data_IF_473039959123
#
_entry.id   IF_473039959123
#
_cell.length_a   1.000
_cell.length_b   1.000
_cell.length_c   1.000
_cell.angle_alpha   90.00
_cell.angle_beta   90.00
_cell.angle_gamma   90.00
#
_symmetry.space_group_name_H-M   'P 1'
#
loop_
_entity.id
_entity.type
_entity.pdbx_description
1 polymer ?
#
# COMPACT_ATOMS: atom_id res chain seq x y z
N UNK A 1 -2.30 -9.91 2.91
CA UNK A 1 -3.33 -8.89 2.54
C UNK A 1 -3.68 -8.11 3.93
N UNK A 2 -3.98 -8.60 5.00
CA UNK A 2 -4.53 -8.22 6.36
C UNK A 2 -3.73 -7.15 6.94
N UNK A 3 -2.38 -7.81 6.94
CA UNK A 3 -1.20 -6.90 7.53
C UNK A 3 -0.79 -6.15 6.78
N UNK A 4 -0.68 -6.14 5.55
CA UNK A 4 -0.29 -4.51 4.66
C UNK A 4 -1.52 -3.54 5.25
N UNK A 5 -2.73 -3.51 4.99
CA UNK A 5 -3.74 -2.69 5.12
C UNK A 5 -3.46 -2.36 6.71
N UNK A 6 -3.04 -3.37 7.24
CA UNK A 6 -2.90 -2.97 9.10
C UNK A 6 -1.54 -1.78 8.88
N UNK A 7 -0.65 -2.31 7.86
CA UNK A 7 0.55 -1.54 8.09
C UNK A 7 0.55 -0.06 7.24
N UNK A 8 -0.16 0.16 6.08
CA UNK A 8 -0.75 1.52 5.85
C UNK A 8 -1.58 2.09 6.56
N UNK A 9 -2.31 1.45 7.66
CA UNK A 9 -3.11 2.38 8.62
C UNK A 9 -2.13 2.87 9.65
N UNK A 10 -1.40 2.28 10.44
CA UNK A 10 -0.49 2.64 11.42
C UNK A 10 0.26 3.16 10.76
N UNK A 11 1.04 3.36 9.33
CA UNK A 11 2.38 4.26 8.81
C UNK A 11 1.47 5.96 8.43
N UNK A 12 -0.09 5.88 7.96
CA UNK A 12 -0.56 6.72 8.00
C UNK A 12 -1.22 7.32 9.17
N UNK A 13 -0.93 6.74 10.38
CA UNK A 13 -1.25 7.37 11.45
C UNK A 13 -0.07 7.77 12.27
N UNK A 14 1.39 7.02 11.75
CA UNK A 14 2.63 7.84 12.61
C UNK A 14 2.68 8.80 11.58
N UNK A 15 2.61 9.10 10.38
CA UNK A 15 2.78 10.48 9.81
C UNK A 15 2.23 11.69 10.40
N UNK A 16 0.87 11.55 10.48
CA UNK A 16 -0.31 12.31 11.31
C UNK A 16 0.11 12.64 12.80
N UNK A 17 1.21 11.42 13.60
CA UNK A 17 1.26 12.09 14.82
C UNK A 17 3.06 12.89 13.99
N UNK A 18 3.33 12.68 13.44
CA UNK A 18 4.89 13.66 13.09
C UNK A 18 4.66 15.32 12.68
N UNK A 19 3.33 15.16 12.39
CA UNK A 19 3.00 17.11 12.41
C UNK A 19 2.79 17.56 13.69
N UNK A 20 2.12 16.90 14.56
CA UNK A 20 1.74 17.24 15.78
C UNK A 20 3.27 17.59 16.79
N UNK A 21 4.37 17.08 16.18
CA UNK A 21 5.70 17.04 17.20
C UNK A 21 6.56 18.02 16.86
N UNK A 22 5.98 18.64 15.78
CA UNK A 22 6.99 20.08 15.01
C UNK A 22 6.42 21.45 15.17
N UNK A 23 5.92 21.87 15.89
CA UNK A 23 5.40 22.88 16.59
C UNK A 23 6.96 24.33 16.19
N UNK A 24 6.08 24.92 15.53
CA UNK A 24 7.39 26.34 15.26
C UNK A 24 7.38 27.04 16.52
N UNK A 25 9.32 26.80 17.28
CA UNK A 25 9.72 27.37 17.80
C UNK A 25 10.57 28.67 17.77
N UNK A 26 10.35 28.99 16.13
CA UNK A 26 11.44 30.02 15.75
C UNK A 26 10.78 30.26 14.52
N UNK A 27 10.36 31.64 14.14
CA UNK A 27 10.55 32.38 12.63
C UNK A 27 11.00 31.68 11.69
N UNK A 28 12.46 31.75 11.41
CA UNK A 28 13.35 30.98 10.40
C UNK A 28 13.23 29.75 10.45
N UNK A 29 12.37 28.78 10.90
CA UNK A 29 11.83 27.79 10.67
C UNK A 29 10.35 27.40 9.86
N UNK A 30 9.55 28.41 9.28
CA UNK A 30 8.39 28.47 9.05
C UNK A 30 8.94 27.72 7.31
N UNK A 31 9.62 27.71 6.17
CA UNK A 31 9.62 27.07 5.31
C UNK A 31 9.98 26.19 5.50
N UNK A 32 10.72 25.35 6.56
CA UNK A 32 10.93 24.02 6.60
C UNK A 32 9.89 23.30 7.47
N UNK A 33 9.20 23.76 8.48
CA UNK A 33 7.80 23.25 8.93
C UNK A 33 6.65 23.19 7.71
N UNK A 34 6.69 24.28 6.74
CA UNK A 34 5.80 24.09 5.08
C UNK A 34 5.89 22.97 4.58
N UNK A 35 7.25 22.94 4.25
CA UNK A 35 7.86 21.78 3.52
C UNK A 35 7.74 20.24 4.05
N UNK A 36 7.59 19.73 5.40
CA UNK A 36 8.08 18.97 6.21
C UNK A 36 6.18 18.59 6.54
N UNK A 37 5.48 19.08 6.49
CA UNK A 37 3.92 19.27 6.91
C UNK A 37 3.22 19.03 5.01
N UNK A 38 3.62 19.42 4.40
CA UNK A 38 3.33 19.32 2.86
C UNK A 38 3.75 17.57 2.58
N UNK A 39 4.85 17.39 2.75
CA UNK A 39 5.43 15.98 2.71
C UNK A 39 5.02 15.22 3.45
N UNK A 40 5.15 14.88 5.05
CA UNK A 40 3.93 14.43 5.48
C UNK A 40 2.57 14.13 5.01
N UNK A 41 1.32 15.12 4.32
CA UNK A 41 0.67 14.98 4.00
C UNK A 41 0.84 14.48 2.58
N UNK A 42 1.24 14.67 1.43
CA UNK A 42 1.99 13.74 0.48
C UNK A 42 1.66 12.47 0.88
N UNK A 43 2.77 11.46 2.29
CA UNK A 43 3.25 10.67 2.22
C UNK A 43 1.66 10.01 2.83
N UNK A 44 1.12 10.38 3.83
CA UNK A 44 0.24 10.01 4.39
C UNK A 44 -1.40 9.81 3.17
N UNK A 45 -1.24 10.37 1.98
CA UNK A 45 -2.06 10.32 0.62
C UNK A 45 -1.52 8.46 0.10
N UNK A 46 -0.27 8.86 -0.19
CA UNK A 46 0.31 7.33 -0.74
C UNK A 46 -0.18 6.53 -0.26
N UNK A 47 0.29 6.63 1.11
CA UNK A 47 -0.04 5.12 2.07
C UNK A 47 -1.90 4.58 2.12
N UNK A 48 -2.30 5.89 2.16
CA UNK A 48 -3.78 5.56 1.52
C UNK A 48 -4.56 4.89 0.33
N UNK A 49 -3.44 5.33 -0.63
CA UNK A 49 -3.82 4.98 -1.73
C UNK A 49 -3.47 3.79 -2.21
N UNK A 50 -1.90 3.46 -1.52
CA UNK A 50 -1.82 1.84 -1.40
C UNK A 50 -2.92 0.47 -0.49
N UNK A 51 -3.17 1.35 0.56
CA UNK A 51 -4.65 0.56 1.47
C UNK A 51 -5.38 0.51 0.05
N UNK A 52 -5.99 1.65 -0.39
CA UNK A 52 -6.89 1.20 -1.22
C UNK A 52 -7.23 0.37 -2.44
N UNK A 53 -5.80 0.35 -2.69
CA UNK A 53 -5.54 -0.48 -3.85
C UNK A 53 -5.43 -2.12 -3.09
N UNK A 54 -5.29 -2.05 -2.49
CA UNK A 54 -5.00 -3.65 -1.83
C UNK A 54 -6.02 -4.34 -0.92
N UNK A 55 -6.88 -2.84 -0.90
CA UNK A 55 -8.46 -3.52 -0.21
C UNK A 55 -9.28 -3.85 -1.52
N UNK A 56 -9.50 -3.62 -2.62
CA UNK A 56 -9.64 -3.39 -3.82
C UNK A 56 -9.64 -4.58 -4.21
N UNK A 57 -8.00 -4.84 -4.49
CA UNK A 57 -7.70 -6.32 -4.97
C UNK A 57 -8.39 -7.43 -3.89
N UNK A 58 -8.58 -7.67 -2.38
CA UNK A 58 -8.28 -8.34 -1.37
C UNK A 58 -10.30 -8.37 -1.47
N UNK A 59 -10.81 -7.72 -1.90
CA UNK A 59 -12.14 -7.68 -1.57
C UNK A 59 -12.66 -8.20 -3.40
N UNK A 60 -11.86 -8.09 -4.35
CA UNK A 60 -12.55 -8.61 -5.71
C UNK A 60 -12.08 -10.35 -5.87
N UNK A 61 -10.95 -10.86 -4.79
CA UNK A 61 -10.65 -12.08 -4.11
C UNK A 61 -11.61 -12.85 -3.45
N UNK A 62 -12.10 -11.97 -2.63
CA UNK A 62 -13.03 -12.72 -1.54
C UNK A 62 -14.25 -12.90 -2.29
N UNK A 63 -14.56 -11.84 -3.24
CA UNK A 63 -15.84 -12.38 -4.05
C UNK A 63 -15.89 -13.41 -5.14
N UNK A 64 -14.94 -13.52 -5.13
CA UNK A 64 -14.56 -14.89 -6.00
C UNK A 64 -14.74 -16.22 -5.29
N UNK A 65 -14.05 -16.11 -3.87
CA UNK A 65 -13.67 -16.92 -2.90
C UNK A 65 -15.36 -17.29 -2.54
N UNK A 66 -16.13 -16.56 -2.39
CA UNK A 66 -17.09 -16.75 -1.76
C UNK A 66 -18.02 -18.01 -2.06
N UNK A 67 -18.14 -18.25 -3.56
CA UNK A 67 -18.98 -20.10 -3.78
C UNK A 67 -18.02 -21.07 -3.23
N UNK A 68 -16.71 -20.79 -3.38
CA UNK A 68 -16.20 -22.34 -2.90
C UNK A 68 -16.11 -22.58 -1.18
N UNK A 69 -16.04 -21.00 -0.43
CA UNK A 69 -16.24 -21.09 1.26
C UNK A 69 -17.34 -21.41 1.30
N UNK A 70 -18.40 -20.91 0.63
CA UNK A 70 -20.20 -21.56 0.76
C UNK A 70 -20.33 -23.28 0.58
N UNK A 71 -19.48 -23.85 -0.08
CA UNK A 71 -19.58 -25.15 -0.60
C UNK A 71 -20.54 -25.16 -2.19
N UNK A 72 -20.72 -23.96 -2.57
CA UNK A 72 -21.13 -24.21 -4.19
C UNK A 72 -20.45 -24.57 -5.19
N UNK A 73 -19.80 -25.33 -5.14
CA UNK A 73 -18.61 -26.01 -6.03
C UNK A 73 -19.41 -26.79 -6.98
N UNK A 74 -19.90 -26.55 -7.93
CA UNK A 74 -20.86 -27.25 -9.13
C UNK A 74 -19.82 -28.80 -9.53
N UNK A 75 -19.38 -29.87 -8.84
CA UNK A 75 -18.84 -30.84 -8.81
C UNK A 75 -18.37 -31.85 -7.39
N UNK A 76 -18.95 -31.52 -6.42
CA UNK A 76 -18.99 -32.99 -5.49
C UNK A 76 -19.38 -34.24 -5.63
N UNK A 77 -18.69 -34.10 -6.87
CA UNK A 77 -18.74 -35.52 -7.79
C UNK A 77 -17.44 -36.05 -7.82
N UNK A 78 -16.89 -36.98 -6.90
CA UNK A 78 -15.50 -37.79 -6.76
C UNK A 78 -14.71 -37.67 -8.14
N UNK A 79 -13.74 -36.88 -8.52
CA UNK A 79 -12.79 -36.42 -9.45
C UNK A 79 -11.96 -35.66 -8.51
N UNK A 80 -11.00 -35.76 -7.60
CA UNK A 80 -10.11 -34.52 -7.14
C UNK A 80 -9.18 -34.43 -7.87
N UNK A 81 -8.94 -34.56 -8.91
CA UNK A 81 -7.34 -34.62 -9.68
C UNK A 81 -7.31 -33.25 -11.22
N UNK A 82 -8.46 -32.70 -11.40
CA UNK A 82 -8.54 -31.83 -12.37
C UNK A 82 -9.43 -30.43 -12.09
N UNK A 83 -9.02 -29.61 -11.35
CA UNK A 83 -9.61 -28.36 -11.73
C UNK A 83 -9.38 -27.45 -12.68
N UNK A 84 -10.68 -27.54 -13.54
CA UNK A 84 -10.72 -27.39 -15.08
C UNK A 84 -11.05 -25.97 -15.03
N UNK A 85 -11.14 -25.32 -13.97
CA UNK A 85 -11.51 -23.77 -13.51
C UNK A 85 -10.61 -22.90 -14.76
N UNK A 86 -11.34 -21.65 -15.37
CA UNK A 86 -10.95 -20.74 -15.50
C UNK A 86 -9.97 -20.08 -14.65
N UNK A 87 -8.71 -20.18 -14.57
CA UNK A 87 -7.36 -19.37 -14.38
C UNK A 87 -7.11 -17.96 -14.65
N UNK A 88 -7.50 -17.12 -13.72
CA UNK A 88 -7.17 -15.66 -14.03
C UNK A 88 -5.86 -15.28 -12.76
N UNK A 89 -4.68 -14.70 -13.42
CA UNK A 89 -3.48 -14.03 -12.72
C UNK A 89 -4.21 -12.29 -12.45
N UNK A 90 -4.02 -12.26 -11.20
CA UNK A 90 -4.57 -11.06 -10.49
C UNK A 90 -3.00 -10.33 -10.39
N UNK A 91 -2.23 -9.48 -11.55
CA UNK A 91 -1.38 -9.06 -11.78
C UNK A 91 -1.33 -7.78 -10.90
N UNK A 92 -0.17 -8.00 -10.54
CA UNK A 92 0.65 -6.45 -9.23
C UNK A 92 1.18 -5.65 -9.71
N UNK A 93 0.78 -4.77 -9.95
CA UNK A 93 1.89 -3.29 -10.65
C UNK A 93 2.53 -3.27 -9.19
N UNK A 94 3.81 -2.73 -8.82
CA UNK A 94 4.23 -1.92 -8.30
C UNK A 94 4.93 -1.17 -9.04
N UNK A 95 4.32 0.56 -8.96
CA UNK A 95 5.10 1.16 -9.33
C UNK A 95 6.10 1.67 -8.71
N UNK A 96 7.68 1.09 -8.68
CA UNK A 96 8.27 1.53 -8.20
C UNK A 96 9.06 2.87 -8.56
N UNK A 97 8.71 3.32 -7.06
CA UNK A 97 9.51 4.72 -6.80
C UNK A 97 10.26 4.99 -6.41
N UNK A 98 11.25 5.08 -7.56
CA UNK A 98 12.64 5.32 -7.78
C UNK A 98 13.08 5.92 -6.59
N UNK A 99 13.65 5.16 -5.73
CA UNK A 99 15.03 5.55 -4.63
C UNK A 99 15.85 6.02 -5.24
N UNK A 100 15.77 7.26 -5.96
CA UNK A 100 17.26 8.51 -6.49
C UNK A 100 18.24 7.76 -5.64
N UNK A 101 19.12 6.75 -5.46
CA UNK A 101 20.54 6.93 -5.02
C UNK A 101 21.17 8.12 -6.11
N UNK A 102 21.39 9.09 -5.40
CA UNK A 102 22.09 9.83 -5.44
C UNK A 102 23.51 9.67 -5.61
N UNK A 103 24.16 9.02 -6.69
CA UNK A 103 25.50 8.57 -6.32
C UNK A 103 26.26 9.75 -6.99
N UNK A 104 27.02 10.56 -5.42
CA UNK A 104 28.04 11.67 -5.73
C UNK A 104 29.34 11.43 -5.99
N UNK A 105 29.45 10.72 -7.17
CA UNK A 105 30.89 10.16 -7.34
C UNK A 105 31.16 11.99 -7.73
N UNK A 106 32.22 12.65 -6.73
CA UNK A 106 33.56 12.93 -6.99
C UNK A 106 34.64 12.42 -7.82
N UNK A 107 34.72 13.28 -8.74
CA UNK A 107 36.14 13.04 -9.68
C UNK A 107 36.69 14.94 -9.63
N UNK A 108 37.59 15.13 -8.73
CA UNK A 108 38.67 16.20 -8.80
C UNK A 108 39.40 15.90 -10.23
N UNK A 109 39.87 16.60 -11.01
CA UNK A 109 41.06 16.59 -11.97
C UNK A 109 40.45 17.95 -12.80
#
# INVERSE_FOLDING_TARGET
MCRVLQFCDRKEHWWKDQQGLRLLIEPHEKTLHEGLLAYSEKQMALERAIGQSWEAKWRGMQERAAPIIAGEIPGDAEDEDDYAGETEVIQFYYEDYDDAEDDTEHDVE
#
